data_IF_429339852586
#
_entry.id   IF_429339852586
#
_cell.length_a   1.000
_cell.length_b   1.000
_cell.length_c   1.000
_cell.angle_alpha   90.00
_cell.angle_beta   90.00
_cell.angle_gamma   90.00
#
_symmetry.space_group_name_H-M   'P 1'
#
loop_
_entity.id
_entity.type
_entity.pdbx_description
1 polymer ?
#
# COMPACT_ATOMS: atom_id res chain seq x y z
N UNK A 1 43.38 8.54 -25.25
CA UNK A 1 42.85 7.36 -24.13
C UNK A 1 42.26 7.62 -22.57
N UNK A 2 42.28 8.96 -22.14
CA UNK A 2 42.04 9.03 -20.79
C UNK A 2 40.36 9.50 -20.75
N UNK A 3 39.28 9.14 -21.86
CA UNK A 3 38.42 9.99 -21.93
C UNK A 3 37.45 8.43 -22.09
N UNK A 4 37.77 7.16 -22.62
CA UNK A 4 37.56 6.11 -22.58
C UNK A 4 36.89 5.64 -20.95
N UNK A 5 38.15 5.47 -20.28
CA UNK A 5 38.22 4.93 -18.80
C UNK A 5 37.11 5.72 -17.90
N UNK A 6 37.14 7.06 -18.29
CA UNK A 6 35.99 7.87 -17.53
C UNK A 6 34.35 7.05 -17.78
N UNK A 7 34.30 7.41 -19.21
CA UNK A 7 32.57 6.77 -19.85
C UNK A 7 32.39 5.54 -18.89
N UNK A 8 33.14 4.50 -18.91
CA UNK A 8 33.13 3.12 -18.57
C UNK A 8 32.71 3.47 -17.30
N UNK A 9 33.73 4.40 -16.20
CA UNK A 9 33.51 5.10 -14.95
C UNK A 9 31.93 5.18 -14.69
N UNK A 10 31.85 6.17 -15.55
CA UNK A 10 30.02 6.70 -15.08
C UNK A 10 29.24 5.78 -15.90
N UNK A 11 29.08 5.10 -16.80
CA UNK A 11 28.33 4.00 -16.89
C UNK A 11 28.49 2.78 -16.03
N UNK A 12 28.99 2.75 -15.43
CA UNK A 12 29.77 1.95 -14.01
C UNK A 12 28.46 2.33 -12.69
N UNK A 13 28.73 3.68 -12.51
CA UNK A 13 28.02 4.56 -11.61
C UNK A 13 26.27 4.24 -11.44
N UNK A 14 26.30 4.66 -12.89
CA UNK A 14 24.58 4.71 -13.50
C UNK A 14 23.86 3.18 -13.29
N UNK A 15 24.67 1.82 -13.72
CA UNK A 15 24.07 0.46 -13.22
C UNK A 15 23.99 0.75 -11.67
N UNK A 16 25.34 0.57 -10.96
CA UNK A 16 25.35 1.21 -9.21
C UNK A 16 23.77 1.56 -8.99
N UNK A 17 23.36 3.05 -9.55
CA UNK A 17 22.41 3.90 -9.18
C UNK A 17 20.68 3.13 -9.35
N UNK A 18 20.65 2.52 -10.68
CA UNK A 18 19.71 1.59 -11.34
C UNK A 18 19.44 0.39 -10.24
N UNK A 19 20.49 -0.80 -10.17
CA UNK A 19 20.29 -1.32 -9.09
C UNK A 19 19.55 -1.23 -8.16
N UNK A 20 20.30 -0.33 -7.34
CA UNK A 20 19.73 0.60 -5.96
C UNK A 20 18.66 0.66 -6.35
N UNK A 21 17.69 1.76 -6.89
CA UNK A 21 16.64 1.93 -7.31
C UNK A 21 15.75 0.79 -7.45
N UNK A 22 15.90 -0.10 -8.30
CA UNK A 22 15.79 -1.10 -8.84
C UNK A 22 15.12 -2.34 -7.42
N UNK A 23 15.75 -1.86 -6.41
CA UNK A 23 15.82 -2.60 -5.35
C UNK A 23 14.64 -2.41 -4.21
N UNK A 24 15.11 -0.83 -3.97
CA UNK A 24 14.13 0.06 -3.29
C UNK A 24 12.55 0.17 -3.92
N UNK A 25 12.36 0.08 -5.17
CA UNK A 25 11.47 -0.80 -5.60
C UNK A 25 10.95 -1.82 -5.16
N UNK A 26 11.15 -2.88 -5.47
CA UNK A 26 10.69 -4.22 -5.10
C UNK A 26 10.66 -4.18 -3.40
N UNK A 27 11.70 -3.41 -2.73
CA UNK A 27 11.21 -3.20 -0.64
C UNK A 27 10.08 -2.54 -0.79
N UNK A 28 9.53 -1.12 -1.42
CA UNK A 28 8.66 -0.77 -1.26
C UNK A 28 7.20 -1.16 -1.55
N UNK A 29 7.61 -2.18 -3.23
CA UNK A 29 6.20 -2.57 -3.25
C UNK A 29 5.68 -3.91 -2.76
N UNK A 30 6.51 -4.67 -2.02
CA UNK A 30 6.46 -5.64 -0.76
C UNK A 30 5.74 -5.09 0.29
N UNK A 31 6.75 -4.08 0.71
CA UNK A 31 6.21 -3.58 2.13
C UNK A 31 4.81 -2.66 2.41
N UNK A 32 4.38 -2.02 0.93
CA UNK A 32 3.02 -1.81 0.33
C UNK A 32 2.23 -2.85 0.46
N UNK A 33 2.75 -3.52 -0.13
CA UNK A 33 1.13 -4.89 -0.34
C UNK A 33 1.06 -5.66 1.03
N UNK A 34 2.30 -5.92 1.95
CA UNK A 34 2.19 -6.41 3.38
C UNK A 34 1.12 -5.59 4.01
N UNK A 35 1.48 -4.10 3.97
CA UNK A 35 0.62 -3.06 4.41
C UNK A 35 -1.25 -3.08 4.24
N UNK A 36 -1.13 -3.28 3.32
CA UNK A 36 -2.16 -3.59 2.17
C UNK A 36 -3.29 -4.79 3.08
N UNK A 37 -2.64 -6.11 2.84
CA UNK A 37 -3.40 -7.38 3.44
C UNK A 37 -3.48 -7.13 4.89
N UNK A 38 -2.63 -6.32 5.72
CA UNK A 38 -2.89 -6.35 7.36
C UNK A 38 -4.08 -5.21 7.23
N UNK A 39 -4.29 -4.37 6.54
CA UNK A 39 -5.47 -3.30 6.46
C UNK A 39 -7.02 -4.12 6.31
N UNK A 40 -6.83 -5.22 5.16
CA UNK A 40 -7.35 -6.18 4.73
C UNK A 40 -8.22 -6.89 5.88
N UNK A 41 -7.47 -7.51 6.54
CA UNK A 41 -6.97 -8.80 7.43
C UNK A 41 -8.18 -7.90 8.31
N UNK A 42 -7.24 -6.54 9.08
CA UNK A 42 -7.90 -6.20 10.24
C UNK A 42 -9.66 -5.52 10.34
N UNK A 43 -9.94 -5.05 8.56
CA UNK A 43 -11.23 -4.85 8.42
C UNK A 43 -12.14 -6.13 8.13
N UNK A 44 -11.40 -7.34 8.18
CA UNK A 44 -12.63 -8.58 7.84
C UNK A 44 -12.69 -9.15 9.18
N UNK A 45 -11.76 -9.10 10.33
CA UNK A 45 -11.74 -9.20 11.38
C UNK A 45 -12.65 -8.65 12.26
N UNK A 46 -12.58 -7.05 11.78
CA UNK A 46 -13.59 -6.03 12.59
C UNK A 46 -15.30 -6.67 12.11
N UNK A 47 -15.01 -6.74 11.13
CA UNK A 47 -16.51 -7.35 10.39
C UNK A 47 -17.27 -8.67 11.22
N UNK A 48 -15.87 -9.77 11.26
CA UNK A 48 -16.49 -10.83 11.35
C UNK A 48 -17.18 -10.71 13.15
N UNK A 49 -16.16 -10.12 13.75
CA UNK A 49 -16.52 -9.85 15.57
C UNK A 49 -17.43 -9.19 15.91
N UNK A 50 -17.65 -8.21 14.80
CA UNK A 50 -19.47 -7.87 15.05
C UNK A 50 -20.29 -8.51 14.76
N UNK A 51 -20.56 -9.36 13.47
CA UNK A 51 -21.31 -9.87 12.90
C UNK A 51 -21.56 -10.89 14.41
N UNK A 52 -20.46 -11.49 14.72
CA UNK A 52 -20.73 -12.40 16.06
C UNK A 52 -21.33 -11.81 17.50
N UNK A 53 -21.15 -10.60 17.65
CA UNK A 53 -21.51 -9.67 18.50
C UNK A 53 -22.96 -9.80 18.41
N UNK A 54 -23.43 -9.39 17.20
CA UNK A 54 -24.82 -8.97 17.00
C UNK A 54 -25.38 -10.35 16.97
N UNK A 55 -24.91 -11.14 16.31
CA UNK A 55 -25.59 -12.80 16.44
C UNK A 55 -26.04 -12.73 17.82
N UNK A 56 -24.94 -12.83 19.01
CA UNK A 56 -25.59 -12.92 20.24
C UNK A 56 -26.39 -12.16 21.22
N UNK A 57 -26.35 -10.68 20.42
CA UNK A 57 -27.49 -9.59 21.12
C UNK A 57 -28.48 -10.21 20.52
N UNK A 58 -28.65 -10.44 19.37
CA UNK A 58 -30.15 -11.16 18.68
C UNK A 58 -30.78 -12.28 19.19
N UNK A 59 -29.56 -13.35 20.09
CA UNK A 59 -30.04 -14.36 20.91
C UNK A 59 -30.46 -14.06 22.51
N UNK A 60 -29.89 -13.08 22.84
CA UNK A 60 -29.71 -12.73 24.30
C UNK A 60 -31.38 -11.81 24.07
N UNK A 61 -31.80 -11.55 23.13
CA UNK A 61 -33.05 -10.37 23.20
C UNK A 61 -34.28 -10.75 24.02
N UNK A 62 -34.41 -10.33 25.21
CA UNK A 62 -35.23 -10.58 26.43
C UNK A 62 -35.49 -8.87 26.65
N UNK A 63 -36.65 -8.61 25.84
CA UNK A 63 -37.32 -7.49 26.87
C UNK A 63 -36.89 -5.88 27.08
N UNK A 64 -36.05 -5.44 26.09
CA UNK A 64 -35.48 -3.79 26.89
C UNK A 64 -35.74 -2.62 25.65
N UNK A 65 -36.73 -1.77 25.35
CA UNK A 65 -36.39 -1.26 23.78
C UNK A 65 -35.46 0.09 24.37
N UNK A 66 -34.81 0.37 25.59
CA UNK A 66 -33.79 1.01 25.52
C UNK A 66 -32.71 0.40 25.09
N UNK A 67 -32.62 -0.68 25.07
CA UNK A 67 -30.73 -1.61 24.50
C UNK A 67 -30.89 -1.18 22.82
N UNK A 68 -32.38 -1.13 22.21
CA UNK A 68 -32.45 -0.83 20.77
C UNK A 68 -31.82 0.29 20.07
N UNK A 69 -31.97 1.22 20.65
CA UNK A 69 -31.13 2.87 20.74
C UNK A 69 -29.62 2.44 20.34
N UNK A 70 -28.78 2.19 21.59
CA UNK A 70 -27.50 1.87 21.62
C UNK A 70 -27.12 0.87 20.93
N UNK A 71 -27.99 -0.40 20.42
CA UNK A 71 -27.39 -1.16 19.48
C UNK A 71 -27.60 -0.51 18.21
N UNK A 72 -28.63 0.02 17.55
CA UNK A 72 -28.58 0.97 16.17
C UNK A 72 -27.25 1.89 16.11
N UNK A 73 -26.89 2.70 17.46
CA UNK A 73 -25.58 3.24 17.34
C UNK A 73 -24.53 2.91 17.53
N UNK A 74 -24.46 1.61 18.13
CA UNK A 74 -23.12 0.90 17.92
C UNK A 74 -22.63 0.34 16.29
N UNK A 75 -24.09 -0.37 15.55
CA UNK A 75 -24.01 -0.56 14.33
C UNK A 75 -23.76 0.52 13.44
N UNK A 76 -24.42 1.94 13.37
CA UNK A 76 -24.04 3.01 12.60
C UNK A 76 -22.07 3.20 13.01
N UNK A 77 -21.77 3.48 13.90
CA UNK A 77 -20.27 3.20 14.25
C UNK A 77 -19.61 2.34 13.80
N UNK A 78 -20.20 1.06 13.63
CA UNK A 78 -19.03 0.07 13.15
C UNK A 78 -19.25 0.09 11.30
N UNK A 79 -20.35 0.39 10.87
CA UNK A 79 -20.71 0.91 9.03
C UNK A 79 -19.34 2.20 9.05
N UNK A 80 -19.62 2.72 9.86
CA UNK A 80 -18.53 4.15 9.80
C UNK A 80 -17.50 4.01 9.77
N UNK A 81 -16.71 2.70 10.90
CA UNK A 81 -15.44 2.03 11.11
C UNK A 81 -15.72 1.39 9.68
N UNK A 82 -15.93 0.79 9.16
CA UNK A 82 -15.74 -0.23 7.99
C UNK A 82 -15.94 0.53 6.43
N UNK A 83 -16.16 1.61 6.40
CA UNK A 83 -16.10 2.60 4.99
C UNK A 83 -14.74 3.03 5.32
N UNK A 84 -14.19 3.71 6.67
CA UNK A 84 -12.94 4.18 6.66
C UNK A 84 -11.86 2.86 6.48
N UNK A 85 -11.74 2.00 6.79
CA UNK A 85 -11.23 1.05 5.69
C UNK A 85 -11.43 0.76 4.28
N UNK A 86 -12.08 0.63 3.91
CA UNK A 86 -12.15 0.76 2.79
C UNK A 86 -11.76 1.87 1.74
N UNK A 87 -12.05 3.03 2.20
CA UNK A 87 -10.91 4.09 1.90
C UNK A 87 -10.30 4.39 1.46
N UNK A 88 -9.45 3.59 2.94
CA UNK A 88 -8.37 3.24 3.67
C UNK A 88 -7.49 2.82 2.68
N UNK A 89 -7.97 1.71 1.78
CA UNK A 89 -7.94 0.41 1.05
C UNK A 89 -7.47 1.04 -0.31
N UNK A 90 -8.59 1.89 -0.88
CA UNK A 90 -8.42 2.31 -1.91
C UNK A 90 -7.29 3.56 -2.56
N UNK A 91 -7.61 4.12 -1.05
CA UNK A 91 -5.95 5.42 -1.20
C UNK A 91 -4.71 5.33 -0.97
N UNK A 92 -4.51 4.09 -0.40
CA UNK A 92 -3.76 3.29 -0.43
C UNK A 92 -2.84 2.66 -1.62
N UNK A 93 -4.07 1.85 -2.34
CA UNK A 93 -3.43 1.79 -3.69
C UNK A 93 -3.20 2.70 -4.55
N UNK A 94 -4.20 3.38 -4.58
CA UNK A 94 -3.82 4.83 -5.55
C UNK A 94 -2.29 5.24 -5.18
N UNK A 95 -2.25 5.70 -4.26
CA UNK A 95 -0.91 5.96 -3.68
C UNK A 95 0.01 5.23 -4.32
N UNK A 96 0.16 3.81 -4.00
CA UNK A 96 1.21 2.49 -4.19
C UNK A 96 1.21 3.16 -5.74
N UNK A 97 0.45 2.78 -6.52
CA UNK A 97 0.20 2.82 -8.10
C UNK A 97 0.79 4.65 -8.46
N UNK A 98 0.42 5.65 -7.93
CA UNK A 98 1.51 6.96 -8.03
C UNK A 98 2.83 6.34 -8.06
N UNK A 99 3.24 6.02 -6.68
CA UNK A 99 4.54 5.72 -6.51
C UNK A 99 5.37 5.16 -7.30
N UNK A 100 4.86 3.91 -8.00
CA UNK A 100 5.38 2.95 -8.70
C UNK A 100 6.00 3.80 -9.58
N UNK A 101 4.81 4.25 -10.36
CA UNK A 101 4.71 5.31 -11.67
C UNK A 101 6.18 5.90 -11.52
N UNK A 102 6.30 7.10 -10.44
CA UNK A 102 7.14 7.76 -10.40
C UNK A 102 8.34 7.00 -10.34
N UNK A 103 8.83 6.16 -9.51
CA UNK A 103 10.29 5.12 -9.17
C UNK A 103 10.33 4.70 -10.81
N UNK A 104 9.52 3.77 -11.89
CA UNK A 104 10.00 3.94 -13.12
C UNK A 104 9.87 4.78 -14.11
N UNK A 105 9.59 6.34 -13.83
CA UNK A 105 9.79 7.06 -14.36
C UNK A 105 11.40 7.57 -14.29
N UNK A 106 11.54 7.44 -12.82
CA UNK A 106 13.16 7.90 -12.54
C UNK A 106 14.15 6.66 -13.04
N UNK A 107 13.48 5.67 -13.45
CA UNK A 107 14.77 4.19 -13.44
C UNK A 107 14.65 4.50 -14.76
N UNK A 108 13.62 5.10 -15.23
CA UNK A 108 13.60 5.36 -17.31
C UNK A 108 15.07 6.20 -17.55
N UNK A 109 14.83 7.29 -16.67
CA UNK A 109 15.36 8.58 -16.97
C UNK A 109 16.80 8.00 -16.32
N UNK A 110 17.56 7.34 -15.56
CA UNK A 110 18.65 6.91 -15.53
C UNK A 110 19.44 6.11 -16.54
N UNK A 111 18.30 5.20 -17.60
CA UNK A 111 18.91 3.93 -18.05
C UNK A 111 18.77 4.84 -19.24
N UNK A 112 17.97 6.05 -19.90
CA UNK A 112 18.48 7.17 -21.00
C UNK A 112 19.81 7.69 -20.20
N UNK A 113 20.28 8.34 -19.11
CA UNK A 113 21.38 9.04 -18.82
C UNK A 113 22.49 8.05 -19.00
N UNK A 114 22.55 6.55 -18.95
CA UNK A 114 23.40 5.85 -19.20
C UNK A 114 23.65 5.75 -20.45
N UNK A 115 22.80 5.34 -21.41
CA UNK A 115 22.72 5.37 -22.75
C UNK A 115 23.18 6.37 -23.71
N UNK A 116 23.36 7.44 -22.90
CA UNK A 116 23.97 8.71 -23.54
C UNK A 116 25.28 8.55 -23.51
N UNK A 117 25.73 7.85 -22.58
CA UNK A 117 27.33 7.59 -22.69
C UNK A 117 27.84 6.91 -23.80
N UNK A 118 29.02 7.40 -24.59
CA UNK A 118 29.33 7.13 -25.54
C UNK A 118 30.12 5.69 -25.26
N UNK A 119 30.55 4.61 -25.71
CA UNK A 119 30.38 3.45 -25.83
C UNK A 119 31.69 2.85 -26.29
N UNK A 120 32.29 3.72 -27.04
CA UNK A 120 33.32 4.17 -27.64
C UNK A 120 35.21 5.13 -27.32
#
# INVERSE_FOLDING_TARGET
MVNRDKSADERFQYNVKIQHHEQQMDEFSHDFCRYLEQLSRTRDTLRRNFENEMSLREESRDRNAKYDSALEETQYHFRQRLRLFDEQLETGEHLRRKAMHQLDDEREQLLKERNSLPWE
#
